data_IF_060609219796
#
_entry.id   IF_060609219796
#
_cell.length_a   1.000
_cell.length_b   1.000
_cell.length_c   1.000
_cell.angle_alpha   90.00
_cell.angle_beta   90.00
_cell.angle_gamma   90.00
#
_symmetry.space_group_name_H-M   'P 1'
#
loop_
_entity.id
_entity.type
_entity.pdbx_description
1 polymer ?
#
# COMPACT_ATOMS: atom_id res chain seq x y z
N UNK A 1 11.53 17.08 2.50
CA UNK A 1 9.82 17.03 3.16
C UNK A 1 10.10 16.55 4.67
N UNK A 2 9.72 17.39 5.53
CA UNK A 2 9.45 17.03 6.94
C UNK A 2 8.64 15.67 7.14
N UNK A 3 9.09 14.69 7.68
CA UNK A 3 9.00 13.40 8.36
C UNK A 3 7.86 13.34 9.27
N UNK A 4 6.53 13.29 9.29
CA UNK A 4 6.01 12.43 10.67
C UNK A 4 5.53 11.23 10.72
N UNK A 5 6.45 10.52 11.58
CA UNK A 5 5.99 9.57 11.76
C UNK A 5 4.61 8.81 12.12
N UNK A 6 3.77 9.74 12.60
CA UNK A 6 2.58 9.17 13.48
C UNK A 6 1.23 9.13 11.94
N UNK A 7 1.81 10.38 11.00
CA UNK A 7 1.32 10.61 10.00
C UNK A 7 1.47 9.05 8.69
N UNK A 8 3.29 8.88 8.82
CA UNK A 8 3.05 7.80 7.89
C UNK A 8 2.62 6.09 8.83
N UNK A 9 2.43 5.73 9.96
CA UNK A 9 1.78 5.02 10.33
C UNK A 9 0.35 5.13 9.88
N UNK A 10 -0.07 6.29 9.57
CA UNK A 10 -2.07 6.06 9.27
C UNK A 10 -1.54 6.10 7.85
N UNK A 11 -0.99 6.41 6.98
CA UNK A 11 -0.95 6.35 5.68
C UNK A 11 -0.58 5.85 4.93
N UNK A 12 0.97 4.61 5.52
CA UNK A 12 1.48 3.77 4.85
C UNK A 12 1.13 2.12 5.26
N UNK A 13 0.32 1.83 6.33
CA UNK A 13 0.37 1.15 7.25
C UNK A 13 -1.02 -0.07 5.99
N UNK A 14 -1.10 -0.06 5.04
CA UNK A 14 -2.19 -0.67 4.32
C UNK A 14 -1.36 -1.10 3.22
N UNK A 15 -2.36 -2.17 2.63
CA UNK A 15 -1.80 -3.51 1.68
C UNK A 15 -2.62 -2.72 0.20
N UNK A 16 -1.97 -2.94 -0.77
CA UNK A 16 -2.53 -2.95 -1.99
C UNK A 16 -2.67 -4.11 -3.22
N UNK A 17 -4.00 -4.55 -4.06
CA UNK A 17 -4.01 -5.47 -3.76
C UNK A 17 -3.03 -5.36 -5.82
N UNK A 18 -2.49 -5.96 -6.22
CA UNK A 18 -1.63 -6.20 -7.71
C UNK A 18 -3.10 -6.46 -8.34
N UNK A 19 -3.97 -7.08 -8.28
CA UNK A 19 -5.15 -7.03 -8.93
C UNK A 19 -5.83 -6.52 -9.39
N UNK A 20 -6.63 -5.42 -8.63
CA UNK A 20 -7.71 -4.55 -8.87
C UNK A 20 -7.06 -3.02 -8.20
N UNK A 21 -6.28 -3.31 -7.33
CA UNK A 21 -5.64 -1.86 -6.54
C UNK A 21 -6.53 -1.55 -5.50
N UNK A 22 -7.32 -2.03 -4.85
CA UNK A 22 -7.92 -2.14 -3.95
C UNK A 22 -7.29 -1.89 -2.37
N UNK A 23 -7.34 -1.38 -1.21
CA UNK A 23 -6.83 -1.19 -0.38
C UNK A 23 -7.49 -1.91 0.58
N UNK A 24 -6.35 -2.74 1.50
CA UNK A 24 -6.71 -3.92 2.40
C UNK A 24 -6.42 -3.17 3.25
N UNK A 25 -6.86 -4.27 4.68
CA UNK A 25 -6.24 -4.03 5.99
C UNK A 25 -5.09 -4.65 6.23
N UNK A 26 -4.06 -3.69 7.43
CA UNK A 26 -2.50 -4.56 7.65
C UNK A 26 -3.13 -6.24 7.99
N UNK A 27 -2.53 -6.86 7.90
CA UNK A 27 -2.16 -8.52 7.74
C UNK A 27 -3.78 -9.34 7.21
N UNK A 28 -4.23 -8.21 5.82
CA UNK A 28 -5.02 -9.13 5.12
C UNK A 28 -4.39 -9.73 4.34
N UNK A 29 -4.65 -11.77 4.54
CA UNK A 29 -4.60 -12.58 3.05
C UNK A 29 -4.87 -12.64 1.65
N UNK A 30 -6.20 -12.03 1.94
CA UNK A 30 -6.68 -11.85 0.72
C UNK A 30 -7.16 -10.66 0.39
N UNK A 31 -7.49 -10.05 -0.94
CA UNK A 31 -8.02 -8.64 -1.28
C UNK A 31 -9.42 -9.01 -1.10
N UNK A 32 -10.02 -7.91 0.02
CA UNK A 32 -11.82 -8.06 0.43
C UNK A 32 -12.53 -7.75 -1.18
N UNK A 33 -11.95 -7.41 -2.53
CA UNK A 33 -12.60 -7.04 -3.84
C UNK A 33 -13.11 -8.41 -4.34
N UNK A 34 -11.35 -8.52 -4.68
CA UNK A 34 -11.11 -9.96 -5.91
C UNK A 34 -10.47 -10.99 -5.32
N UNK A 35 -10.96 -11.60 -4.05
CA UNK A 35 -10.11 -12.82 -3.54
C UNK A 35 -8.62 -13.14 -3.73
N UNK A 36 -7.74 -12.19 -4.27
CA UNK A 36 -6.50 -12.33 -4.77
C UNK A 36 -5.71 -12.45 -3.52
N UNK A 37 -4.75 -13.19 -3.69
CA UNK A 37 -3.82 -13.28 -2.60
C UNK A 37 -2.35 -12.24 -2.72
N UNK A 38 -2.30 -11.56 -3.97
CA UNK A 38 -1.11 -11.41 -4.15
C UNK A 38 -1.22 -9.52 -4.01
N UNK A 39 -0.93 -9.33 -2.67
CA UNK A 39 -1.35 -8.10 -1.61
C UNK A 39 0.34 -7.50 -1.46
N UNK A 40 0.47 -6.28 -1.88
CA UNK A 40 1.94 -5.57 -1.79
C UNK A 40 1.71 -4.82 -0.31
N UNK A 41 2.83 -4.07 0.53
CA UNK A 41 2.38 -2.88 1.24
C UNK A 41 2.43 -1.36 0.06
N UNK A 42 2.03 -0.54 0.73
CA UNK A 42 1.71 0.97 0.05
C UNK A 42 3.12 1.67 0.12
N UNK A 43 3.72 1.75 -1.17
CA UNK A 43 5.32 1.94 -1.01
C UNK A 43 5.09 3.35 -0.05
N UNK A 44 6.41 3.14 0.96
CA UNK A 44 6.54 4.92 1.48
C UNK A 44 7.42 5.52 1.13
N UNK A 45 8.61 4.96 0.47
CA UNK A 45 9.24 5.65 -0.68
C UNK A 45 8.61 5.62 -2.05
N UNK A 46 8.97 6.99 -3.12
CA UNK A 46 9.05 6.89 -4.33
C UNK A 46 9.84 5.45 -4.74
N UNK A 47 9.17 4.84 -5.85
CA UNK A 47 10.10 3.79 -6.57
C UNK A 47 9.97 4.39 -7.80
N UNK A 48 11.66 4.09 -8.25
CA UNK A 48 12.49 4.85 -9.42
C UNK A 48 11.36 5.06 -10.37
N UNK A 49 11.16 6.58 -10.56
CA UNK A 49 10.07 7.73 -11.34
C UNK A 49 10.83 8.60 -11.42
N UNK A 50 12.21 9.20 -11.75
CA UNK A 50 12.38 10.42 -12.86
C UNK A 50 11.66 9.87 -13.95
N UNK A 51 10.48 10.43 -14.35
CA UNK A 51 9.87 10.60 -15.78
C UNK A 51 8.54 10.83 -16.11
N UNK A 52 8.17 11.84 -15.68
CA UNK A 52 7.95 12.88 -16.41
C UNK A 52 8.86 14.21 -15.52
#
# INVERSE_FOLDING_TARGET
>A
MARFPEAEARIFRKYICMRCGATNPWKAEKCRKCGYKGLRAKAREPRGGAGR
#
